data_IF_626737994201
#
_entry.id   IF_626737994201
#
_cell.length_a   1.000
_cell.length_b   1.000
_cell.length_c   1.000
_cell.angle_alpha   90.00
_cell.angle_beta   90.00
_cell.angle_gamma   90.00
#
_symmetry.space_group_name_H-M   'P 1'
#
loop_
_entity.id
_entity.type
_entity.pdbx_description
1 polymer ?
#
# COMPACT_ATOMS: atom_id res chain seq x y z
N UNK A 1 -26.03 -6.90 5.57
CA UNK A 1 -25.96 -8.06 4.55
C UNK A 1 -25.43 -7.85 3.20
N UNK A 2 -25.91 -6.31 2.70
CA UNK A 2 -25.88 -5.93 1.51
C UNK A 2 -24.30 -5.52 0.86
N UNK A 3 -23.84 -4.88 2.17
CA UNK A 3 -22.01 -5.20 2.37
C UNK A 3 -21.26 -6.14 1.71
N UNK A 4 -21.79 -7.01 2.51
CA UNK A 4 -20.86 -8.55 2.31
C UNK A 4 -20.99 -9.36 0.87
N UNK A 5 -22.46 -9.03 0.55
CA UNK A 5 -22.85 -9.38 -1.06
C UNK A 5 -21.61 -8.81 -2.06
N UNK A 6 -21.63 -7.91 -1.69
CA UNK A 6 -20.94 -7.06 -2.81
C UNK A 6 -19.45 -7.31 -2.78
N UNK A 7 -18.57 -6.99 -1.30
CA UNK A 7 -17.33 -7.35 -0.92
C UNK A 7 -17.43 -8.61 -1.94
N UNK A 8 -17.70 -9.77 -1.57
CA UNK A 8 -17.85 -11.21 -2.31
C UNK A 8 -17.73 -11.15 -3.66
N UNK A 9 -18.81 -10.18 -4.31
CA UNK A 9 -18.67 -9.81 -5.89
C UNK A 9 -17.49 -9.19 -6.52
N UNK A 10 -16.67 -8.58 -5.73
CA UNK A 10 -14.84 -8.50 -6.00
C UNK A 10 -14.15 -10.01 -6.64
N UNK A 11 -14.57 -11.11 -5.44
CA UNK A 11 -13.71 -12.33 -5.80
C UNK A 11 -14.41 -13.22 -7.21
N UNK A 12 -15.70 -13.02 -7.12
CA UNK A 12 -16.10 -13.67 -8.17
C UNK A 12 -15.51 -13.18 -9.84
N UNK A 13 -15.39 -13.76 -10.67
CA UNK A 13 -15.32 -13.51 -12.17
C UNK A 13 -17.32 -13.18 -12.17
N UNK A 14 -17.28 -12.72 -12.52
CA UNK A 14 -19.03 -11.61 -13.28
C UNK A 14 -18.76 -12.38 -14.77
N UNK A 15 -18.98 -13.54 -15.15
CA UNK A 15 -19.58 -14.05 -16.41
C UNK A 15 -21.18 -13.68 -16.29
N UNK A 16 -20.66 -12.78 -17.18
CA UNK A 16 -22.41 -11.82 -17.70
C UNK A 16 -22.40 -13.08 -18.81
N UNK A 17 -23.47 -13.98 -18.78
CA UNK A 17 -24.30 -14.75 -19.91
C UNK A 17 -25.08 -13.89 -20.06
N UNK A 18 -24.87 -12.84 -21.83
CA UNK A 18 -25.86 -12.57 -22.61
C UNK A 18 -26.04 -13.96 -23.68
N UNK A 19 -26.96 -14.34 -23.24
CA UNK A 19 -27.62 -15.45 -24.42
C UNK A 19 -28.23 -14.40 -25.17
N UNK A 20 -27.91 -14.30 -26.61
CA UNK A 20 -27.93 -14.05 -27.68
C UNK A 20 -28.11 -15.16 -29.15
N UNK A 21 -29.02 -15.64 -29.20
CA UNK A 21 -28.71 -16.34 -30.66
C UNK A 21 -28.69 -15.35 -31.70
N UNK A 22 -27.56 -15.42 -32.26
CA UNK A 22 -27.20 -16.05 -33.79
C UNK A 22 -25.48 -15.77 -34.26
N UNK A 23 -25.28 -16.79 -34.97
CA UNK A 23 -23.57 -16.63 -35.54
C UNK A 23 -23.02 -15.91 -36.10
N UNK A 24 -22.33 -15.26 -35.38
CA UNK A 24 -21.18 -14.60 -35.35
C UNK A 24 -20.40 -14.88 -34.84
N UNK A 25 -18.71 -15.71 -34.96
CA UNK A 25 -18.10 -15.67 -33.69
C UNK A 25 -17.27 -14.22 -33.63
N UNK A 26 -18.25 -13.43 -32.32
CA UNK A 26 -17.30 -12.27 -32.15
C UNK A 26 -16.65 -12.84 -30.49
N UNK A 27 -15.16 -12.58 -31.30
CA UNK A 27 -14.21 -12.86 -30.10
C UNK A 27 -14.77 -12.31 -28.99
N UNK A 28 -15.09 -12.92 -28.08
CA UNK A 28 -15.38 -12.49 -26.21
C UNK A 28 -14.56 -11.87 -25.85
N UNK A 29 -13.52 -10.83 -26.31
CA UNK A 29 -12.31 -10.40 -25.33
C UNK A 29 -13.77 -9.97 -23.86
N UNK A 30 -13.03 -11.23 -23.15
CA UNK A 30 -13.16 -11.17 -21.82
C UNK A 30 -13.05 -10.15 -20.56
N UNK A 31 -13.71 -8.61 -20.66
CA UNK A 31 -13.17 -7.77 -20.09
C UNK A 31 -12.59 -7.92 -18.28
N UNK A 32 -11.46 -8.17 -18.55
CA UNK A 32 -10.52 -8.35 -17.23
C UNK A 32 -11.10 -7.23 -16.50
N UNK A 33 -11.58 -8.04 -15.15
CA UNK A 33 -11.40 -7.16 -13.94
C UNK A 33 -11.02 -6.45 -13.09
N UNK A 34 -10.10 -5.21 -13.35
CA UNK A 34 -9.60 -4.45 -12.73
C UNK A 34 -8.98 -5.00 -11.38
N UNK A 35 -9.59 -5.68 -10.63
CA UNK A 35 -8.95 -6.53 -9.56
C UNK A 35 -8.29 -7.83 -9.94
N UNK A 36 -8.43 -8.34 -11.00
CA UNK A 36 -7.38 -9.25 -12.18
C UNK A 36 -6.21 -9.00 -12.74
N UNK A 37 -6.68 -7.67 -13.09
CA UNK A 37 -5.52 -6.81 -13.89
C UNK A 37 -4.82 -6.66 -13.19
N UNK A 38 -4.93 -6.49 -11.46
CA UNK A 38 -3.80 -5.38 -10.54
C UNK A 38 -3.18 -6.88 -9.95
N UNK A 39 -3.90 -8.27 -10.00
CA UNK A 39 -3.78 -9.67 -9.37
C UNK A 39 -2.40 -9.88 -10.76
N UNK A 40 -2.14 -9.73 -11.79
CA UNK A 40 -1.50 -10.12 -12.84
C UNK A 40 -0.15 -8.77 -12.89
N UNK A 41 -0.74 -7.94 -12.82
CA UNK A 41 0.60 -7.17 -12.81
C UNK A 41 1.91 -7.20 -11.55
N UNK A 42 0.66 -7.36 -9.84
CA UNK A 42 1.79 -7.72 -9.02
C UNK A 42 2.42 -8.84 -8.77
N UNK A 43 1.77 -9.74 -9.55
CA UNK A 43 2.87 -11.39 -9.77
C UNK A 43 4.12 -11.09 -10.77
N UNK A 44 3.99 -9.72 -11.71
CA UNK A 44 5.23 -9.46 -12.13
C UNK A 44 6.16 -8.72 -11.93
N UNK A 45 5.39 -7.41 -10.37
CA UNK A 45 6.70 -7.33 -10.21
C UNK A 45 6.86 -6.93 -8.24
N UNK A 46 6.39 -8.43 -8.45
CA UNK A 46 6.85 -9.16 -7.07
C UNK A 46 8.51 -8.40 -6.36
N UNK A 47 8.76 -7.87 -5.49
CA UNK A 47 9.82 -7.58 -4.72
C UNK A 47 10.68 -9.09 -4.11
N UNK A 48 12.26 -9.35 -4.01
CA UNK A 48 12.62 -9.70 -4.07
C UNK A 48 12.64 -10.69 -2.35
N UNK A 49 12.39 -11.42 -2.14
CA UNK A 49 12.17 -11.79 -0.67
C UNK A 49 13.47 -11.17 0.04
N UNK A 50 13.19 -10.26 1.35
CA UNK A 50 14.66 -9.95 1.97
C UNK A 50 15.82 -8.80 1.17
N UNK A 51 14.95 -7.81 0.06
CA UNK A 51 16.13 -6.90 -0.04
C UNK A 51 17.23 -6.08 0.48
N UNK A 52 16.38 -6.28 1.61
CA UNK A 52 17.68 -5.18 2.68
C UNK A 52 19.03 -6.37 3.25
N UNK A 53 18.42 -7.60 3.09
CA UNK A 53 19.95 -8.52 3.52
C UNK A 53 21.38 -7.90 2.71
N UNK A 54 21.27 -6.91 1.17
CA UNK A 54 22.38 -6.92 0.40
C UNK A 54 22.40 -5.21 0.64
N UNK A 55 21.85 -4.74 1.33
CA UNK A 55 21.81 -3.20 1.62
C UNK A 55 23.10 -2.76 2.83
N UNK A 56 24.43 -2.22 2.73
CA UNK A 56 25.12 -2.07 4.12
C UNK A 56 24.71 -1.36 5.12
N UNK A 57 24.12 -0.01 4.69
CA UNK A 57 23.51 0.68 5.48
C UNK A 57 22.19 0.89 6.35
N UNK A 58 21.00 0.13 5.46
CA UNK A 58 20.09 0.01 5.44
C UNK A 58 19.43 -0.87 5.88
N UNK A 59 19.12 -0.93 7.85
CA UNK A 59 18.63 -1.92 8.64
C UNK A 59 16.87 -1.68 8.47
N UNK A 60 15.98 -2.98 8.74
CA UNK A 60 15.04 -3.19 9.04
C UNK A 60 14.35 -1.65 9.86
N UNK A 61 15.17 -1.20 10.72
CA UNK A 61 14.91 -0.44 11.61
C UNK A 61 14.97 1.43 10.74
N UNK A 62 16.26 1.49 9.96
CA UNK A 62 16.49 2.51 9.17
C UNK A 62 15.05 2.40 8.22
N UNK A 63 14.76 1.26 7.11
CA UNK A 63 13.70 1.24 6.81
C UNK A 63 12.17 1.69 7.10
N UNK A 64 11.86 1.48 8.04
CA UNK A 64 10.67 1.62 8.76
C UNK A 64 10.62 2.86 9.44
N UNK A 65 11.94 3.86 9.57
CA UNK A 65 11.95 4.69 10.25
C UNK A 65 12.06 5.83 9.13
N UNK A 66 12.34 5.43 8.20
CA UNK A 66 12.38 5.99 6.88
C UNK A 66 10.75 6.41 6.43
N UNK A 67 10.02 5.20 6.41
CA UNK A 67 8.50 5.21 5.99
C UNK A 67 7.88 5.91 7.15
N UNK A 68 7.60 5.58 8.09
CA UNK A 68 7.33 7.16 9.36
C UNK A 68 7.71 8.27 9.03
N UNK A 69 8.65 8.76 8.88
CA UNK A 69 9.69 10.28 8.09
C UNK A 69 8.57 10.62 7.23
N UNK A 70 8.60 9.58 5.57
CA UNK A 70 7.81 9.66 4.51
C UNK A 70 6.25 10.29 4.87
N UNK A 71 5.90 9.18 5.86
CA UNK A 71 4.34 9.54 6.37
C UNK A 71 4.10 10.99 6.67
N UNK A 72 4.92 11.26 7.68
CA UNK A 72 4.99 12.50 8.41
C UNK A 72 5.20 13.84 7.36
N UNK A 73 6.09 13.33 6.20
CA UNK A 73 6.18 14.51 5.37
C UNK A 73 5.26 14.74 4.62
N UNK A 74 4.71 13.52 4.18
CA UNK A 74 3.38 13.31 3.23
C UNK A 74 1.98 14.32 3.76
N UNK A 75 2.05 13.83 5.17
CA UNK A 75 0.86 14.36 6.05
C UNK A 75 0.86 15.97 5.82
N UNK A 76 2.21 16.33 6.12
CA UNK A 76 2.59 17.87 6.26
C UNK A 76 1.74 18.68 4.94
N UNK A 77 2.59 18.28 3.55
CA UNK A 77 1.98 18.78 2.78
C UNK A 77 0.59 18.51 1.80
N UNK A 78 -0.27 17.75 2.65
CA UNK A 78 -1.77 17.50 2.31
C UNK A 78 -1.75 16.42 1.03
N UNK A 79 -0.90 15.50 0.92
CA UNK A 79 -0.79 14.67 -0.08
C UNK A 79 -1.92 13.34 -0.61
N UNK A 80 -2.37 13.16 -1.30
CA UNK A 80 -3.31 12.51 -1.88
C UNK A 80 -2.54 10.53 -1.09
N UNK A 81 -3.52 9.94 -0.22
CA UNK A 81 -3.28 8.79 -0.01
C UNK A 81 -2.11 7.61 -1.00
N UNK A 82 -2.79 7.22 -2.39
CA UNK A 82 -2.23 6.69 -3.19
C UNK A 82 -0.17 7.57 -3.30
N UNK A 83 -0.23 8.54 -3.14
CA UNK A 83 1.09 9.00 -3.12
C UNK A 83 2.39 8.16 -2.74
N UNK A 84 1.45 8.41 -1.19
CA UNK A 84 2.43 7.71 0.03
C UNK A 84 3.03 6.17 -0.30
N UNK A 85 1.48 5.65 -1.05
CA UNK A 85 2.27 4.41 -1.23
C UNK A 85 2.57 3.97 -2.00
N UNK A 86 2.50 4.80 -3.33
CA UNK A 86 3.78 4.60 -4.46
C UNK A 86 4.83 5.01 -4.12
N UNK A 87 5.12 6.28 -3.41
CA UNK A 87 6.44 6.42 -2.70
C UNK A 87 7.04 5.76 -2.31
N UNK A 88 6.63 4.65 -1.34
CA UNK A 88 7.19 4.05 -0.80
C UNK A 88 7.31 2.58 -1.48
N UNK A 89 6.29 2.22 -2.27
CA UNK A 89 6.77 1.29 -3.23
C UNK A 89 8.06 1.46 -4.18
N UNK A 90 8.24 2.91 -4.85
CA UNK A 90 9.16 3.39 -5.75
C UNK A 90 10.71 2.66 -5.17
N UNK A 91 10.42 3.41 -3.38
CA UNK A 91 11.88 3.76 -2.58
C UNK A 91 11.96 1.93 -2.35
N UNK A 92 11.29 0.85 -1.88
CA UNK A 92 11.56 -0.54 -1.92
C UNK A 92 12.20 -1.16 -3.07
N UNK A 93 11.18 -1.18 -3.92
CA UNK A 93 12.28 -1.45 -5.45
C UNK A 93 13.36 -1.13 -5.89
N UNK A 94 13.79 0.14 -5.71
CA UNK A 94 14.83 0.68 -5.94
C UNK A 94 15.98 0.09 -4.87
N UNK A 95 15.39 0.27 -3.95
CA UNK A 95 16.73 -0.63 -2.84
C UNK A 95 16.81 -2.03 -2.85
N UNK A 96 15.68 -2.99 -3.75
CA UNK A 96 15.85 -4.52 -4.20
C UNK A 96 16.96 -4.18 -5.66
N UNK A 97 17.17 -3.59 -6.04
CA UNK A 97 18.35 -3.45 -7.38
C UNK A 97 19.34 -2.73 -7.37
N UNK A 98 19.55 -1.72 -6.43
CA UNK A 98 20.13 -0.96 -6.42
C UNK A 98 20.99 -0.81 -5.05
N UNK A 99 22.01 -0.53 -4.39
CA UNK A 99 22.73 -0.26 -3.41
C UNK A 99 22.71 1.06 -2.96
N UNK A 100 22.66 1.41 -1.59
CA UNK A 100 22.49 2.96 -1.48
C UNK A 100 23.54 3.26 0.13
N UNK A 101 24.58 3.68 -0.29
CA UNK A 101 25.74 3.82 0.76
C UNK A 101 25.91 4.12 1.92
N UNK A 102 24.77 5.46 1.99
CA UNK A 102 24.40 6.04 3.25
C UNK A 102 23.27 6.26 3.62
N UNK A 103 23.09 6.63 4.73
CA UNK A 103 21.29 7.29 5.03
C UNK A 103 20.83 8.23 4.42
N UNK A 104 21.84 9.42 4.37
CA UNK A 104 21.68 10.43 3.82
C UNK A 104 21.49 10.41 2.04
N UNK A 105 21.96 9.18 1.35
CA UNK A 105 21.73 8.90 0.07
C UNK A 105 20.33 8.10 0.26
N UNK A 106 19.98 7.45 1.40
CA UNK A 106 18.74 7.14 1.07
C UNK A 106 17.24 7.91 1.48
N UNK A 107 17.60 8.51 2.32
CA UNK A 107 16.85 9.86 2.43
C UNK A 107 16.69 10.94 1.13
N UNK A 108 17.40 11.00 0.03
CA UNK A 108 17.31 11.80 -0.85
C UNK A 108 16.44 10.71 -2.06
N UNK A 109 16.99 9.25 -2.40
CA UNK A 109 16.11 8.46 -2.80
C UNK A 109 14.40 8.48 -2.26
N UNK A 110 14.65 8.57 -0.59
CA UNK A 110 13.18 8.77 -0.76
C UNK A 110 12.08 10.40 -0.70
N UNK A 111 12.63 11.49 -0.84
CA UNK A 111 12.40 12.27 -1.39
C UNK A 111 11.90 12.66 -2.69
N UNK A 112 12.90 12.54 -3.72
CA UNK A 112 12.82 11.96 -4.82
C UNK A 112 11.67 11.39 -5.41
N UNK A 113 11.30 9.84 -4.51
CA UNK A 113 10.60 9.04 -4.93
C UNK A 113 9.41 9.63 -4.18
N UNK A 114 8.84 10.45 -3.24
CA UNK A 114 7.58 11.09 -3.01
C UNK A 114 7.60 12.03 -4.23
N UNK A 115 7.96 12.61 -4.88
CA UNK A 115 8.34 13.91 -5.77
C UNK A 115 8.23 12.72 -7.30
N UNK A 116 8.48 11.70 -7.35
CA UNK A 116 7.92 10.98 -8.51
C UNK A 116 6.74 10.19 -8.15
N UNK A 117 6.30 10.08 -7.27
CA UNK A 117 5.04 9.61 -6.72
C UNK A 117 3.84 10.68 -6.88
N UNK A 118 4.26 11.99 -6.76
CA UNK A 118 3.51 13.44 -6.44
C UNK A 118 3.13 13.67 -7.97
N UNK A 119 4.31 13.27 -8.83
CA UNK A 119 4.11 14.04 -10.61
C UNK A 119 2.92 12.98 -11.16
N UNK A 120 3.03 11.56 -10.45
CA UNK A 120 2.20 10.43 -11.23
C UNK A 120 0.10 10.68 -10.77
N UNK A 121 0.75 11.33 -9.32
CA UNK A 121 -0.87 10.72 -8.42
C UNK A 121 -1.48 12.14 -7.86
N UNK A 122 -0.55 13.48 -8.01
CA UNK A 122 -1.37 14.73 -8.14
C UNK A 122 -1.65 15.41 -9.14
N UNK A 123 -2.08 16.36 -8.83
CA UNK A 123 -2.25 17.48 -9.53
C UNK A 123 -1.17 18.30 -9.47
N UNK A 124 -0.30 18.70 -8.70
CA UNK A 124 1.06 19.14 -8.41
C UNK A 124 2.06 18.80 -7.89
N UNK A 125 3.16 18.88 -8.16
CA UNK A 125 4.31 18.14 -7.39
C UNK A 125 5.38 19.73 -6.83
N UNK A 126 5.64 19.03 -4.92
CA UNK A 126 6.77 19.70 -4.79
C UNK A 126 7.93 19.81 -5.41
N UNK A 127 8.86 20.54 -5.08
CA UNK A 127 10.48 21.06 -5.37
C UNK A 127 11.02 19.91 -4.91
N UNK A 128 11.95 18.64 -5.28
CA UNK A 128 12.34 17.78 -4.45
C UNK A 128 13.37 19.28 -3.93
N UNK A 129 14.51 20.04 -4.26
CA UNK A 129 15.57 21.21 -3.62
C UNK A 129 14.63 21.87 -2.80
N UNK A 130 13.15 22.27 -2.64
CA UNK A 130 12.91 22.55 -1.23
C UNK A 130 12.72 21.87 -0.21
N UNK A 131 12.46 20.63 -0.24
CA UNK A 131 12.25 19.43 0.75
C UNK A 131 13.25 18.94 0.91
N UNK A 132 14.77 19.52 -0.02
CA UNK A 132 15.95 19.46 0.70
C UNK A 132 17.02 20.29 1.03
N UNK A 133 16.09 21.44 1.27
CA UNK A 133 16.89 22.92 1.88
C UNK A 133 17.44 22.99 3.07
N UNK A 134 17.00 22.31 3.76
CA UNK A 134 17.26 21.91 5.13
C UNK A 134 18.74 20.80 5.72
N UNK A 135 18.68 19.95 4.53
CA UNK A 135 20.46 19.21 4.57
C UNK A 135 22.12 20.68 3.96
N UNK A 136 22.42 20.79 5.12
CA UNK A 136 23.59 21.45 5.10
C UNK A 136 24.72 21.74 4.11
N UNK A 137 25.11 20.43 3.20
CA UNK A 137 25.38 20.06 1.71
C UNK A 137 24.79 20.69 0.57
N UNK A 138 23.23 21.38 0.43
CA UNK A 138 22.77 22.35 -0.63
C UNK A 138 23.00 21.06 -1.92
N UNK A 139 21.66 20.61 -2.39
CA UNK A 139 21.63 20.13 -3.87
C UNK A 139 21.61 20.71 -4.96
N UNK A 140 22.34 20.57 -5.72
CA UNK A 140 22.03 21.44 -7.24
C UNK A 140 20.60 21.02 -8.24
N UNK A 141 19.67 21.41 -8.51
CA UNK A 141 18.52 20.77 -9.71
C UNK A 141 19.56 19.45 -10.19
N UNK A 142 20.67 19.96 -11.01
CA UNK A 142 21.26 18.99 -11.76
C UNK A 142 21.17 17.79 -10.84
N UNK A 143 21.68 17.37 -9.61
CA UNK A 143 21.73 16.49 -8.86
C UNK A 143 20.72 15.67 -8.22
N UNK A 144 19.38 16.44 -8.38
CA UNK A 144 18.45 16.13 -8.25
C UNK A 144 17.72 15.78 -9.46
N UNK A 145 17.87 15.81 -10.42
CA UNK A 145 17.30 15.35 -12.07
C UNK A 145 18.22 13.94 -12.04
N UNK A 146 19.50 13.69 -11.71
CA UNK A 146 20.52 12.72 -11.97
C UNK A 146 19.96 11.77 -10.62
N UNK A 147 19.48 11.61 -9.49
CA UNK A 147 18.68 11.24 -8.67
C UNK A 147 17.42 10.38 -9.18
N UNK A 148 16.56 11.21 -10.10
CA UNK A 148 15.10 11.06 -10.75
C UNK A 148 15.34 10.09 -11.80
N UNK A 149 16.14 10.55 -12.62
CA UNK A 149 16.49 9.99 -13.85
C UNK A 149 16.88 8.43 -13.56
N UNK A 150 18.11 8.20 -12.55
CA UNK A 150 18.29 6.96 -12.37
C UNK A 150 17.15 6.44 -11.71
N UNK A 151 16.53 6.80 -10.84
CA UNK A 151 15.35 5.95 -10.00
C UNK A 151 14.29 5.19 -11.17
N UNK A 152 14.11 6.24 -11.85
CA UNK A 152 12.96 5.92 -13.37
C UNK A 152 13.85 4.99 -14.08
N UNK A 153 15.09 4.74 -14.79
CA UNK A 153 15.92 3.85 -15.22
C UNK A 153 16.09 2.61 -14.56
N UNK A 154 16.43 2.31 -13.09
CA UNK A 154 16.39 1.28 -13.06
C UNK A 154 15.24 0.95 -12.62
N UNK A 155 14.16 1.32 -12.48
CA UNK A 155 12.26 0.81 -12.64
C UNK A 155 11.84 0.60 -14.07
N UNK A 156 12.72 0.83 -15.04
CA UNK A 156 12.02 0.70 -16.10
C UNK A 156 10.70 1.38 -16.37
N UNK A 157 10.63 2.66 -16.31
CA UNK A 157 9.83 3.59 -16.29
C UNK A 157 8.42 3.06 -15.69
N UNK A 158 8.37 1.76 -15.01
CA UNK A 158 7.34 1.28 -14.66
C UNK A 158 6.86 1.70 -13.08
N UNK A 159 5.93 2.69 -13.24
CA UNK A 159 5.24 3.49 -11.83
C UNK A 159 3.34 3.15 -11.90
N UNK A 160 2.94 2.72 -12.66
CA UNK A 160 1.67 1.79 -12.36
C UNK A 160 1.66 0.23 -12.61
N UNK A 161 1.90 0.74 -11.01
CA UNK A 161 1.77 -1.11 -9.98
C UNK A 161 1.38 -0.72 -8.68
N UNK A 162 0.06 -1.78 -8.72
CA UNK A 162 -0.78 -1.73 -7.40
C UNK A 162 -0.39 -1.87 -6.52
N UNK A 163 -0.81 -0.95 -5.63
CA UNK A 163 -0.34 -0.82 -4.15
C UNK A 163 -1.30 -1.61 -3.20
N UNK A 164 -0.96 -1.84 -2.23
CA UNK A 164 -1.76 -1.86 -1.20
C UNK A 164 -3.00 -1.15 -1.25
N UNK A 165 -3.14 0.34 -1.20
CA UNK A 165 -4.05 1.27 -1.31
C UNK A 165 -5.13 0.76 -2.77
N UNK A 166 -4.32 0.58 -3.89
CA UNK A 166 -5.24 0.33 -5.31
C UNK A 166 -6.16 -0.78 -4.99
N UNK A 167 -5.53 -2.12 -4.27
CA UNK A 167 -6.08 -2.68 -3.65
C UNK A 167 -7.55 -2.38 -2.83
N UNK A 168 -7.42 -1.83 -2.02
CA UNK A 168 -8.24 -1.52 -0.77
C UNK A 168 -9.37 -0.46 -1.50
N UNK A 169 -9.06 0.45 -2.89
CA UNK A 169 -9.90 1.05 -3.43
C UNK A 169 -10.43 0.01 -4.36
N UNK A 170 -9.91 -0.41 -5.01
CA UNK A 170 -10.98 -1.45 -5.88
C UNK A 170 -11.97 -2.25 -5.30
N UNK A 171 -11.33 -3.23 -3.99
CA UNK A 171 -12.55 -3.75 -3.32
C UNK A 171 -13.48 -3.05 -2.41
N UNK A 172 -13.19 -1.74 -2.17
CA UNK A 172 -14.14 -0.92 -1.96
C UNK A 172 -15.48 -0.07 -2.88
N UNK A 173 -14.83 0.14 -4.31
CA UNK A 173 -15.09 0.34 -5.06
C UNK A 173 -16.39 -0.46 -5.61
N UNK A 174 -15.59 -1.72 -5.44
CA UNK A 174 -16.87 -3.14 -6.19
C UNK A 174 -17.54 -2.97 -4.91
N UNK A 175 -17.33 -2.86 -3.99
CA UNK A 175 -18.51 -3.07 -2.64
C UNK A 175 -19.98 -1.96 -2.82
N UNK A 176 -19.81 -1.45 -3.47
CA UNK A 176 -20.49 0.19 -3.61
C UNK A 176 -20.79 0.50 -2.07
N UNK A 177 -22.17 0.82 -1.48
CA UNK A 177 -21.34 1.68 -0.45
C UNK A 177 -21.05 0.98 1.16
N UNK A 178 -20.47 1.46 1.66
CA UNK A 178 -19.50 1.08 2.57
C UNK A 178 -19.42 2.27 3.86
N UNK A 179 -19.42 1.90 5.25
CA UNK A 179 -19.45 2.85 6.24
C UNK A 179 -18.31 3.49 5.94
N UNK A 180 -17.92 4.95 6.64
CA UNK A 180 -16.52 5.40 6.25
C UNK A 180 -16.09 5.51 8.02
N UNK A 181 -16.63 4.74 8.70
CA UNK A 181 -15.22 4.41 9.88
C UNK A 181 -14.96 3.13 9.15
N UNK A 182 -15.34 1.94 8.72
CA UNK A 182 -14.90 0.62 8.14
C UNK A 182 -13.81 0.99 7.07
N UNK A 183 -13.84 2.18 6.23
CA UNK A 183 -12.59 2.35 5.21
C UNK A 183 -11.16 3.07 5.78
N UNK A 184 -11.93 4.35 6.74
CA UNK A 184 -10.71 4.49 7.61
C UNK A 184 -10.09 3.50 8.20
N UNK A 185 -10.77 2.65 8.95
CA UNK A 185 -10.25 1.74 9.88
C UNK A 185 -9.22 0.40 8.63
N UNK A 186 -10.24 0.46 7.89
CA UNK A 186 -9.28 -0.51 6.88
C UNK A 186 -8.07 -0.10 6.01
N UNK A 187 -8.21 1.53 5.45
CA UNK A 187 -6.69 2.34 5.21
C UNK A 187 -5.93 2.82 6.35
N UNK A 188 -5.96 2.63 7.41
CA UNK A 188 -5.43 2.65 8.30
C UNK A 188 -4.33 1.10 8.52
N UNK A 189 -5.13 -0.01 8.47
CA UNK A 189 -4.16 -1.35 8.98
C UNK A 189 -3.55 -1.31 7.20
N UNK A 190 -3.74 -0.88 6.07
CA UNK A 190 -2.96 -0.33 5.50
C UNK A 190 -2.01 0.13 5.00
N UNK A 191 -2.01 1.27 6.07
CA UNK A 191 -0.97 2.25 6.16
C UNK A 191 0.46 1.58 7.21
N UNK A 192 -0.20 0.96 8.65
CA UNK A 192 0.50 0.06 9.36
C UNK A 192 1.18 -1.15 8.49
N UNK A 193 0.40 -1.64 7.78
CA UNK A 193 1.26 -2.84 7.27
C UNK A 193 2.70 -2.14 6.33
N UNK A 194 2.26 -1.14 5.74
CA UNK A 194 2.79 -0.45 4.82
C UNK A 194 4.35 0.12 5.40
N UNK A 195 4.25 0.57 6.68
CA UNK A 195 5.52 0.79 7.66
C UNK A 195 6.35 -0.46 7.93
N UNK A 196 5.57 -1.42 8.22
CA UNK A 196 6.07 -2.32 8.63
C UNK A 196 7.00 -3.45 7.37
N UNK A 197 8.62 -3.31 7.64
CA UNK A 197 8.86 -4.20 6.56
C UNK A 197 8.60 -5.88 6.15
N UNK A 198 8.64 -6.05 7.57
CA UNK A 198 8.48 -7.78 7.27
C UNK A 198 7.08 -7.99 6.68
N UNK A 199 5.96 -7.42 6.72
CA UNK A 199 4.72 -7.33 6.42
C UNK A 199 4.92 -7.43 4.75
N UNK A 200 5.45 -6.53 4.45
CA UNK A 200 5.65 -5.63 3.03
C UNK A 200 6.43 -6.85 2.66
N UNK A 201 7.30 -7.86 2.68
CA UNK A 201 8.43 -8.44 1.78
C UNK A 201 7.43 -10.22 1.83
N UNK A 202 6.87 -10.15 3.62
CA UNK A 202 5.91 -12.08 3.22
C UNK A 202 5.08 -11.96 2.81
N UNK A 203 4.05 -10.67 2.43
CA UNK A 203 2.79 -10.85 1.85
C UNK A 203 2.68 -9.74 0.66
N UNK A 204 1.92 -10.24 -0.13
CA UNK A 204 1.99 -9.55 -1.51
C UNK A 204 0.71 -8.42 -1.16
N UNK A 205 0.32 -7.06 -1.85
CA UNK A 205 -0.16 -6.32 -1.94
C UNK A 205 -1.60 -6.18 -1.77
N UNK A 206 -2.25 -7.26 -2.50
CA UNK A 206 -3.51 -7.48 -2.45
C UNK A 206 -3.43 -8.62 -1.33
N UNK A 207 -2.77 -9.47 -0.66
CA UNK A 207 -2.73 -10.12 0.57
C UNK A 207 -2.71 -9.37 1.85
N UNK A 208 -2.22 -8.17 1.87
CA UNK A 208 -2.15 -6.96 2.86
C UNK A 208 -3.62 -6.72 2.79
N UNK A 209 -4.27 -5.56 1.35
CA UNK A 209 -5.05 -5.24 1.50
C UNK A 209 -6.43 -6.17 1.76
N UNK A 210 -6.33 -7.36 1.47
CA UNK A 210 -7.26 -8.37 2.06
C UNK A 210 -7.65 -8.50 3.95
N UNK A 211 -5.96 -8.60 4.05
CA UNK A 211 -5.61 -8.36 5.38
C UNK A 211 -6.05 -7.23 6.32
N UNK A 212 -6.02 -6.52 5.53
CA UNK A 212 -6.39 -5.11 6.45
C UNK A 212 -7.86 -4.80 6.63
N UNK A 213 -8.40 -5.45 5.45
CA UNK A 213 -10.19 -5.38 5.59
C UNK A 213 -10.79 -6.14 6.52
N UNK A 214 -10.30 -7.59 6.43
CA UNK A 214 -10.70 -8.27 8.06
C UNK A 214 -9.75 -7.76 9.22
N UNK A 215 -8.77 -7.37 9.22
CA UNK A 215 -8.77 -6.52 10.59
C UNK A 215 -9.16 -5.91 10.90
N UNK A 216 -9.88 -4.55 9.83
CA UNK A 216 -10.95 -3.91 10.67
C UNK A 216 -12.43 -4.45 11.14
N UNK A 217 -12.98 -5.17 9.93
CA UNK A 217 -13.92 -6.39 10.62
C UNK A 217 -14.01 -6.32 11.92
N UNK A 218 -12.81 -7.24 12.50
CA UNK A 218 -12.42 -7.65 13.70
C UNK A 218 -12.86 -6.78 14.96
N UNK A 219 -11.77 -5.60 14.12
CA UNK A 219 -12.22 -4.69 15.18
C UNK A 219 -13.61 -4.07 15.59
N UNK A 220 -14.07 -3.79 14.09
CA UNK A 220 -15.60 -3.11 14.47
C UNK A 220 -16.12 -4.32 15.01
N UNK A 221 -15.84 -5.50 15.37
CA UNK A 221 -17.29 -6.40 15.84
C UNK A 221 -18.10 -6.96 14.82
N UNK A 222 -18.03 -6.86 13.65
CA UNK A 222 -18.66 -7.40 12.70
C UNK A 222 -18.57 -8.68 12.24
N UNK A 223 -18.94 -9.92 13.20
CA UNK A 223 -18.52 -11.27 13.90
C UNK A 223 -18.39 -12.14 12.01
N UNK A 224 -20.19 -11.67 12.28
CA UNK A 224 -20.52 -12.73 11.09
C UNK A 224 -20.57 -12.29 9.91
N UNK A 225 -20.03 -11.15 9.66
CA UNK A 225 -19.57 -10.61 8.30
C UNK A 225 -17.63 -11.27 7.71
N UNK A 226 -17.45 -10.81 9.12
CA UNK A 226 -15.91 -11.67 9.03
C UNK A 226 -15.65 -12.78 8.64
N UNK A 227 -16.16 -14.11 9.61
CA UNK A 227 -16.51 -15.70 9.07
C UNK A 227 -17.03 -15.58 7.60
N UNK A 228 -18.03 -15.03 7.28
CA UNK A 228 -18.41 -14.70 6.02
C UNK A 228 -17.40 -14.09 4.48
N UNK A 229 -16.53 -13.84 5.27
CA UNK A 229 -15.65 -13.07 4.15
C UNK A 229 -14.61 -13.63 3.95
N UNK A 230 -14.40 -14.64 4.96
CA UNK A 230 -12.93 -15.74 4.45
C UNK A 230 -13.40 -16.64 3.95
N UNK A 231 -14.79 -17.51 4.18
CA UNK A 231 -15.50 -18.26 2.91
C UNK A 231 -15.50 -18.21 1.95
N UNK A 232 -16.05 -17.04 1.57
CA UNK A 232 -15.82 -16.45 -0.02
C UNK A 232 -14.66 -15.90 -0.69
N UNK A 233 -13.84 -15.60 0.32
CA UNK A 233 -12.65 -15.12 -0.43
C UNK A 233 -11.75 -16.37 -0.83
N UNK A 234 -11.69 -17.37 -2.22
CA UNK A 234 -11.12 -17.82 -2.58
C UNK A 234 -9.75 -17.46 -3.56
N UNK A 235 -9.74 -16.43 -3.43
CA UNK A 235 -8.05 -15.97 -4.21
C UNK A 235 -6.88 -16.27 -2.79
N UNK A 236 -7.23 -16.14 -1.62
CA UNK A 236 -6.06 -15.98 -0.86
C UNK A 236 -6.64 -16.93 0.80
N UNK A 237 -5.16 -17.44 1.05
CA UNK A 237 -5.42 -18.63 1.91
C UNK A 237 -6.24 -18.01 3.12
N UNK A 238 -7.21 -18.47 3.65
CA UNK A 238 -7.78 -17.84 5.11
C UNK A 238 -7.00 -18.21 6.27
N UNK A 239 -6.13 -18.96 6.60
CA UNK A 239 -4.90 -19.30 7.79
C UNK A 239 -4.17 -18.00 7.17
N UNK A 240 -3.49 -17.57 5.93
CA UNK A 240 -2.65 -16.40 5.68
C UNK A 240 -3.09 -14.91 6.05
N UNK A 241 -4.76 -15.12 5.55
CA UNK A 241 -5.56 -13.55 5.89
C UNK A 241 -5.37 -13.12 7.46
N UNK A 242 -5.77 -14.11 8.30
CA UNK A 242 -6.30 -14.57 9.87
C UNK A 242 -4.64 -14.48 10.23
N UNK A 243 -3.72 -14.71 9.93
CA UNK A 243 -2.91 -14.64 10.40
C UNK A 243 -1.72 -13.20 9.93
N UNK A 244 -1.93 -12.18 8.83
CA UNK A 244 -1.74 -11.36 9.10
C UNK A 244 -2.20 -10.35 9.42
N UNK A 245 -3.79 -10.50 9.48
CA UNK A 245 -4.58 -9.61 10.35
C UNK A 245 -4.46 -9.43 11.74
N UNK A 246 -4.19 -10.69 12.39
CA UNK A 246 -3.53 -10.51 13.73
C UNK A 246 -2.46 -10.02 14.15
N UNK A 247 -1.51 -10.08 12.99
CA UNK A 247 -0.18 -9.04 13.24
C UNK A 247 0.06 -7.34 12.94
N UNK A 248 -1.44 -7.21 12.32
CA UNK A 248 -1.89 -5.66 12.09
C UNK A 248 -2.24 -5.30 12.73
N UNK A 249 -3.41 -5.88 13.90
CA UNK A 249 -4.19 -5.45 15.18
C UNK A 249 -2.76 -5.17 16.28
N UNK A 250 -1.77 -6.31 15.88
CA UNK A 250 -0.27 -6.27 16.89
C UNK A 250 -0.13 -4.67 16.87
N UNK A 251 1.04 -4.78 15.56
CA UNK A 251 1.51 -3.74 15.41
C UNK A 251 1.01 -2.60 15.32
N UNK A 252 -0.75 -2.45 15.23
CA UNK A 252 -1.50 -1.09 15.25
C UNK A 252 -1.22 -0.62 16.76
N UNK A 253 -1.66 -1.61 17.68
CA UNK A 253 -1.73 -1.61 19.25
C UNK A 253 -0.72 -1.12 19.93
N UNK A 254 0.87 -1.18 19.07
CA UNK A 254 1.92 -0.80 19.48
C UNK A 254 2.63 0.09 19.30
N UNK A 255 1.61 1.10 18.22
CA UNK A 255 2.15 2.37 17.55
C UNK A 255 2.12 3.94 18.47
N UNK A 256 1.45 4.04 19.70
CA UNK A 256 0.89 4.85 20.34
C UNK A 256 2.47 5.18 20.89
N UNK A 257 2.95 3.62 21.71
CA UNK A 257 3.52 3.40 22.57
C UNK A 257 5.15 3.53 22.08
N UNK A 258 5.61 2.96 20.69
CA UNK A 258 6.88 2.76 19.65
C UNK A 258 7.20 4.16 19.67
N UNK A 259 8.84 4.05 19.11
CA UNK A 259 9.42 5.18 18.50
C UNK A 259 9.32 5.12 16.91
N UNK A 260 8.35 4.24 16.27
CA UNK A 260 7.68 3.88 15.29
C UNK A 260 6.42 4.72 14.80
N UNK A 261 6.09 4.76 14.05
CA UNK A 261 4.66 4.96 13.62
C UNK A 261 3.91 6.16 14.19
N UNK A 262 5.01 7.27 14.41
CA UNK A 262 4.41 8.36 15.70
C UNK A 262 3.83 9.15 14.64
N UNK A 263 3.90 9.37 13.29
CA UNK A 263 2.87 10.84 12.32
C UNK A 263 1.37 9.39 12.21
N UNK A 264 2.06 8.15 12.14
CA UNK A 264 0.66 6.85 11.98
C UNK A 264 -0.29 6.66 13.30
N UNK A 265 -0.09 7.21 14.21
CA UNK A 265 -0.62 7.44 15.91
C UNK A 265 -1.55 8.98 15.66
N UNK A 266 -0.82 9.70 15.14
CA UNK A 266 -1.32 10.82 15.58
C UNK A 266 -2.80 11.02 14.17
N UNK A 267 -2.38 10.85 12.83
CA UNK A 267 -3.15 10.62 11.69
C UNK A 267 -4.13 9.90 11.94
N UNK A 268 -4.37 8.83 12.66
CA UNK A 268 -5.28 7.88 13.10
C UNK A 268 -6.00 8.25 14.69
N UNK A 269 -5.61 8.68 15.13
CA UNK A 269 -5.75 8.92 16.24
C UNK A 269 -7.47 8.28 16.97
N UNK A 270 -8.49 8.61 16.10
CA UNK A 270 -9.46 8.07 16.18
C UNK A 270 -10.01 6.53 16.30
N UNK A 271 -9.02 5.93 14.97
CA UNK A 271 -8.98 4.41 14.96
C UNK A 271 -8.42 3.71 16.32
N UNK A 272 -6.65 4.41 16.48
CA UNK A 272 -6.23 3.80 17.50
C UNK A 272 -7.09 4.11 18.81
N UNK A 273 -8.11 4.79 19.28
CA UNK A 273 -8.79 5.12 20.30
C UNK A 273 -10.01 3.55 19.84
N UNK A 274 -10.34 3.65 18.95
CA UNK A 274 -11.79 2.54 18.99
C UNK A 274 -10.64 1.04 18.97
N UNK A 275 -9.17 0.37 18.92
CA UNK A 275 -8.58 -0.01 18.79
C UNK A 275 -7.97 -0.80 20.33
N UNK A 276 -8.57 0.22 20.99
CA UNK A 276 -8.13 0.06 22.89
C UNK A 276 -8.98 0.11 23.51
N UNK A 277 -10.62 0.66 22.77
CA UNK A 277 -11.49 0.89 23.49
C UNK A 277 -12.27 -0.34 23.91
N UNK A 278 -11.57 -1.33 22.62
CA UNK A 278 -12.57 -2.59 22.22
C UNK A 278 -11.61 -4.12 22.08
N UNK A 279 -11.30 -4.21 23.94
CA UNK A 279 -10.23 -5.18 24.49
C UNK A 279 -11.60 -6.51 24.55
#
# INVERSE_FOLDING_TARGET
MAIIAKLLGCFKNKVHHHTDNNNVALYQEQEESMYAFYKRIETQNQLSTDFLSFQPQVSVYVRNSLVDWLTSLHFSLDLLQPTLFLAVNIVDRFLSIEVVPSEHDLKQVAIVALVIACKFEENWSPSALTLMEEDEDGYSQQQIDAIEKNILQKLGWKLLVPTIHSFLVEIFYSCGYCDQEFKDMAFFFGEVALNNYHATISYSPSTLAVSAIYAAMCVLKKSHDSKQFLNTNQSHSKGEITFCAGMLQRLARMAPTGKLMITLAEKYSDQILILHSKK
#
